data_IF_693738064997
#
_entry.id   IF_693738064997
#
_cell.length_a   1.000
_cell.length_b   1.000
_cell.length_c   1.000
_cell.angle_alpha   90.00
_cell.angle_beta   90.00
_cell.angle_gamma   90.00
#
_symmetry.space_group_name_H-M   'P 1'
#
loop_
_entity.id
_entity.type
_entity.pdbx_description
1 polymer ?
#
# COMPACT_ATOMS: atom_id res chain seq x y z
N UNK A 1 -22.92 -5.01 12.08
CA UNK A 1 -22.94 -5.48 10.87
C UNK A 1 -21.35 -6.34 10.67
N UNK A 2 -21.87 -7.67 10.34
CA UNK A 2 -19.98 -8.14 10.03
C UNK A 2 -19.35 -7.51 8.92
N UNK A 3 -17.75 -7.42 9.50
CA UNK A 3 -17.48 -6.58 8.35
C UNK A 3 -17.16 -7.48 7.29
N UNK A 4 -16.76 -6.75 5.97
CA UNK A 4 -16.38 -6.81 4.87
C UNK A 4 -15.30 -7.95 5.26
N UNK A 5 -14.98 -8.70 4.04
CA UNK A 5 -13.78 -8.97 3.97
C UNK A 5 -12.93 -8.38 3.13
N UNK A 6 -11.56 -8.13 3.84
CA UNK A 6 -10.36 -7.43 3.02
C UNK A 6 -9.82 -9.03 1.90
N UNK A 7 -9.72 -8.26 0.63
CA UNK A 7 -9.14 -9.42 0.04
C UNK A 7 -7.06 -9.36 0.06
N UNK A 8 -7.04 -10.30 0.46
CA UNK A 8 -5.15 -10.53 0.42
C UNK A 8 -4.28 -10.88 -0.80
N UNK A 9 -4.42 -10.27 -1.94
CA UNK A 9 -4.05 -11.05 -3.60
C UNK A 9 -2.11 -11.67 -2.68
N UNK A 10 -2.45 -12.57 -3.26
CA UNK A 10 -0.85 -13.95 -2.53
C UNK A 10 0.34 -13.09 -3.45
N UNK A 11 -0.03 -12.14 -4.68
CA UNK A 11 1.14 -11.56 -5.19
C UNK A 11 2.03 -13.06 -6.06
N UNK A 12 3.42 -12.94 -6.00
CA UNK A 12 4.12 -13.93 -6.50
C UNK A 12 3.77 -15.50 -6.06
N UNK A 13 3.10 -16.27 -5.95
CA UNK A 13 3.27 -17.71 -5.12
C UNK A 13 4.91 -18.29 -4.90
N UNK A 14 5.40 -18.09 -5.69
CA UNK A 14 7.05 -18.49 -5.34
C UNK A 14 8.06 -18.01 -4.73
N UNK A 15 7.20 -16.61 -4.08
CA UNK A 15 8.20 -15.60 -3.12
C UNK A 15 7.31 -16.22 -1.69
N UNK A 16 7.48 -15.17 -0.86
CA UNK A 16 6.85 -15.03 0.80
C UNK A 16 5.88 -15.04 1.22
N UNK A 17 5.27 -14.57 -0.19
CA UNK A 17 3.36 -14.31 -0.11
C UNK A 17 2.92 -15.43 0.56
N UNK A 18 2.86 -16.21 0.12
CA UNK A 18 1.95 -17.31 1.30
C UNK A 18 2.77 -17.59 2.07
N UNK A 19 3.75 -17.52 2.79
CA UNK A 19 4.38 -17.71 4.05
C UNK A 19 3.81 -16.59 4.90
N UNK A 20 3.55 -15.56 4.69
CA UNK A 20 3.32 -14.21 5.53
C UNK A 20 2.06 -13.71 5.61
N UNK A 21 1.21 -14.51 4.79
CA UNK A 21 -0.30 -14.86 4.63
C UNK A 21 -0.67 -15.55 5.95
N UNK A 22 0.01 -16.71 6.16
CA UNK A 22 -0.06 -18.05 6.91
C UNK A 22 0.09 -17.44 8.49
N UNK A 23 1.29 -16.96 8.60
CA UNK A 23 1.85 -16.45 9.93
C UNK A 23 0.72 -14.80 10.21
N UNK A 24 0.66 -13.95 9.34
CA UNK A 24 -0.69 -13.20 9.52
C UNK A 24 -2.21 -13.91 10.00
N UNK A 25 -2.80 -14.77 8.85
CA UNK A 25 -3.91 -15.25 9.75
C UNK A 25 -3.46 -16.30 11.13
N UNK A 26 -2.16 -16.82 11.60
CA UNK A 26 -2.12 -17.23 12.75
C UNK A 26 -2.07 -15.82 13.95
N UNK A 27 -1.66 -15.01 13.40
CA UNK A 27 -1.28 -13.84 15.08
C UNK A 27 -2.84 -13.24 14.70
N UNK A 28 -3.41 -12.86 13.98
CA UNK A 28 -5.11 -12.50 13.43
C UNK A 28 -5.67 -13.56 14.46
N UNK A 29 -5.46 -14.63 14.75
CA UNK A 29 -6.73 -15.84 14.82
C UNK A 29 -8.00 -14.90 15.44
N UNK A 30 -7.62 -14.67 17.07
CA UNK A 30 -8.71 -14.33 17.41
C UNK A 30 -9.60 -13.38 16.95
N UNK A 31 -8.80 -12.31 16.31
CA UNK A 31 -9.96 -11.60 15.61
C UNK A 31 -10.84 -12.03 14.31
N UNK A 32 -10.66 -12.88 13.87
CA UNK A 32 -10.92 -13.97 12.76
C UNK A 32 -11.96 -14.93 13.48
N UNK A 33 -11.77 -15.65 14.48
CA UNK A 33 -12.49 -16.54 15.36
C UNK A 33 -13.84 -15.26 15.87
N UNK A 34 -13.83 -14.05 16.54
CA UNK A 34 -14.63 -13.91 17.18
C UNK A 34 -15.36 -13.17 16.42
N UNK A 35 -14.99 -12.83 14.69
CA UNK A 35 -16.36 -12.78 13.27
C UNK A 35 -15.60 -11.04 13.09
N UNK A 36 -14.83 -10.57 14.01
CA UNK A 36 -14.47 -8.81 13.93
C UNK A 36 -13.41 -8.69 12.75
N UNK A 37 -12.87 -9.33 12.06
CA UNK A 37 -11.72 -9.36 11.01
C UNK A 37 -12.60 -10.48 9.97
N UNK A 38 -12.43 -10.31 8.58
CA UNK A 38 -12.69 -10.92 7.23
C UNK A 38 -11.58 -11.05 5.92
N UNK A 39 -10.71 -12.16 6.35
CA UNK A 39 -9.92 -12.44 5.00
C UNK A 39 -10.14 -13.33 3.75
N UNK A 40 -10.32 -12.95 3.04
CA UNK A 40 -10.39 -13.60 1.36
C UNK A 40 -8.76 -13.87 0.78
N UNK A 41 -7.76 -14.95 0.56
CA UNK A 41 -6.42 -14.93 0.28
C UNK A 41 -7.10 -15.46 -1.42
N UNK A 42 -6.41 -14.83 -2.16
CA UNK A 42 -6.52 -14.98 -3.73
C UNK A 42 -4.92 -15.23 -4.33
N UNK A 43 -5.18 -16.48 -4.94
CA UNK A 43 -4.12 -16.60 -4.98
C UNK A 43 -3.59 -18.40 -5.81
N UNK A 44 -2.64 -18.77 -5.67
CA UNK A 44 -2.53 -20.39 -5.94
C UNK A 44 -2.73 -21.31 -4.26
N UNK A 45 -3.55 -21.60 -4.38
CA UNK A 45 -4.37 -22.51 -3.28
C UNK A 45 -3.38 -23.46 -2.77
N UNK A 46 -2.33 -24.32 -4.20
CA UNK A 46 -1.69 -25.44 -3.76
C UNK A 46 -0.47 -24.46 -2.98
N UNK A 47 0.46 -23.31 -2.98
CA UNK A 47 1.21 -22.96 -2.44
C UNK A 47 0.89 -21.94 -1.38
N UNK A 48 -0.44 -21.79 -0.60
CA UNK A 48 -0.97 -21.51 0.37
C UNK A 48 -1.05 -22.72 1.26
N UNK A 49 -1.32 -23.35 0.75
CA UNK A 49 -1.19 -25.10 1.49
C UNK A 49 0.13 -25.97 1.84
N UNK A 50 0.75 -25.51 1.39
CA UNK A 50 2.24 -25.38 1.25
C UNK A 50 3.08 -24.89 2.53
N UNK A 51 2.59 -23.69 2.12
CA UNK A 51 2.71 -22.61 3.27
C UNK A 51 2.20 -23.06 5.04
N UNK A 52 0.85 -23.69 4.48
CA UNK A 52 -0.06 -24.09 5.73
C UNK A 52 0.62 -25.08 6.39
N UNK A 53 1.46 -26.13 5.62
CA UNK A 53 2.09 -27.02 6.28
C UNK A 53 3.30 -27.21 6.94
N UNK A 54 3.75 -26.02 6.15
CA UNK A 54 5.37 -25.93 6.64
C UNK A 54 4.64 -24.90 7.85
N UNK A 55 3.88 -23.91 8.64
CA UNK A 55 4.37 -23.36 9.17
C UNK A 55 3.11 -23.64 10.58
N UNK A 56 2.62 -24.80 10.14
CA UNK A 56 1.09 -25.23 11.17
C UNK A 56 0.38 -24.40 11.17
N UNK A 57 -0.46 -23.55 10.16
CA UNK A 57 -1.15 -22.55 10.13
C UNK A 57 -2.32 -23.09 10.28
N UNK A 58 -3.64 -22.31 10.12
CA UNK A 58 -5.01 -22.46 10.53
C UNK A 58 -5.41 -22.73 9.03
N UNK A 59 -6.82 -23.85 9.29
CA UNK A 59 -6.97 -24.03 7.84
C UNK A 59 -7.77 -22.70 7.19
N UNK A 60 -7.78 -23.01 6.19
CA UNK A 60 -7.94 -21.77 4.98
C UNK A 60 -9.15 -22.33 3.63
N UNK A 61 -10.02 -22.34 3.82
CA UNK A 61 -11.54 -23.08 3.29
C UNK A 61 -11.26 -22.65 1.48
N UNK A 62 -11.11 -23.50 0.76
CA UNK A 62 -11.71 -22.87 -0.68
C UNK A 62 -12.97 -22.43 -0.73
N UNK A 63 -13.12 -21.56 -1.47
CA UNK A 63 -14.74 -20.78 -1.21
C UNK A 63 -14.46 -20.12 -3.24
N UNK A 64 -15.42 -20.34 -3.47
CA UNK A 64 -15.92 -19.03 -4.72
C UNK A 64 -16.14 -17.45 -5.05
N UNK A 65 -15.81 -17.33 -6.26
CA UNK A 65 -16.48 -16.03 -5.57
C UNK A 65 -18.00 -15.55 -5.66
N UNK A 66 -18.82 -16.56 -6.67
CA UNK A 66 -19.86 -16.19 -6.33
C UNK A 66 -20.69 -16.51 -4.98
N UNK A 67 -19.53 -16.81 -4.53
CA UNK A 67 -20.10 -17.24 -2.64
C UNK A 67 -20.64 -15.77 -1.85
N UNK A 68 -21.45 -15.68 -1.14
CA UNK A 68 -22.50 -15.00 -0.53
C UNK A 68 -22.25 -14.73 0.74
N UNK A 69 -21.60 -16.39 1.82
CA UNK A 69 -21.31 -16.08 2.71
C UNK A 69 -19.42 -16.81 2.88
N UNK A 70 -18.67 -16.28 3.18
CA UNK A 70 -17.14 -16.40 2.95
C UNK A 70 -17.23 -16.58 4.48
N UNK A 71 -16.90 -17.63 4.81
CA UNK A 71 -15.64 -18.12 6.14
C UNK A 71 -14.77 -16.75 6.87
N UNK A 72 -15.02 -16.37 8.05
CA UNK A 72 -13.57 -15.34 8.31
C UNK A 72 -12.64 -15.42 7.54
N UNK A 73 -11.95 -16.62 7.52
CA UNK A 73 -10.81 -17.02 6.98
C UNK A 73 -11.07 -17.59 5.77
N UNK A 74 -10.63 -18.28 4.45
CA UNK A 74 -10.98 -18.39 3.13
C UNK A 74 -9.82 -17.91 1.69
N UNK A 75 -9.77 -18.99 0.98
CA UNK A 75 -8.67 -18.87 -0.11
C UNK A 75 -10.07 -18.82 -1.64
N UNK A 76 -9.65 -18.30 -2.13
CA UNK A 76 -10.10 -18.48 -3.55
C UNK A 76 -8.85 -18.45 -4.85
N UNK A 77 -8.69 -19.41 -5.81
CA UNK A 77 -7.96 -19.90 -6.37
C UNK A 77 -7.99 -19.03 -7.81
N UNK A 78 -6.99 -18.18 -7.98
CA UNK A 78 -7.14 -17.43 -8.83
C UNK A 78 -7.09 -17.43 -10.47
N UNK A 79 -6.95 -18.99 -10.96
CA UNK A 79 -6.82 -19.67 -12.11
C UNK A 79 -6.47 -20.88 -12.19
N UNK A 80 -6.76 -21.45 -13.00
CA UNK A 80 -5.93 -22.74 -13.07
C UNK A 80 -4.27 -22.59 -13.04
N UNK A 81 -3.49 -23.84 -12.63
CA UNK A 81 -2.52 -23.74 -12.48
C UNK A 81 -1.65 -24.95 -13.20
N UNK A 82 -0.80 -24.75 -14.04
CA UNK A 82 -0.14 -25.10 -15.04
C UNK A 82 0.91 -26.00 -14.17
N UNK A 83 2.11 -25.79 -14.54
CA UNK A 83 2.93 -26.77 -13.65
C UNK A 83 3.40 -26.01 -11.97
N UNK A 84 3.17 -26.95 -11.24
CA UNK A 84 3.81 -26.93 -9.48
C UNK A 84 4.19 -25.37 -9.83
N UNK A 85 3.69 -24.21 -8.81
CA UNK A 85 4.76 -23.05 -8.94
C UNK A 85 5.36 -23.07 -7.37
N UNK A 86 7.02 -23.39 -7.45
CA UNK A 86 7.79 -23.96 -6.08
C UNK A 86 7.97 -22.85 -5.80
N UNK A 87 8.59 -22.36 -4.64
CA UNK A 87 9.00 -21.38 -3.70
C UNK A 87 10.46 -21.14 -4.42
N UNK A 88 10.90 -19.72 -4.76
CA UNK A 88 12.27 -19.50 -5.10
C UNK A 88 12.28 -19.37 -6.25
N UNK A 89 11.32 -19.98 -7.23
CA UNK A 89 11.62 -20.22 -9.14
C UNK A 89 10.58 -19.58 -9.32
N UNK A 90 11.63 -18.53 -10.30
CA UNK A 90 11.05 -17.65 -11.14
C UNK A 90 9.78 -18.48 -12.11
N UNK A 91 8.72 -18.18 -12.73
CA UNK A 91 8.24 -18.62 -13.51
C UNK A 91 7.11 -18.12 -14.08
N UNK A 92 6.94 -17.95 -15.23
CA UNK A 92 5.46 -17.56 -16.35
C UNK A 92 4.08 -18.02 -15.12
N UNK A 93 3.57 -18.68 -14.29
CA UNK A 93 2.87 -19.12 -13.90
C UNK A 93 2.71 -18.70 -12.59
N UNK A 94 3.56 -17.90 -11.78
CA UNK A 94 3.65 -17.08 -10.75
C UNK A 94 3.60 -15.58 -11.12
N UNK A 95 4.03 -15.52 -12.27
CA UNK A 95 3.30 -14.11 -12.61
C UNK A 95 2.09 -13.87 -13.19
N UNK A 96 1.45 -14.77 -13.56
CA UNK A 96 0.49 -15.04 -14.26
C UNK A 96 -0.70 -15.39 -13.05
N UNK A 97 -0.52 -16.14 -11.85
CA UNK A 97 -1.11 -16.37 -10.80
C UNK A 97 -1.15 -14.75 -10.32
N UNK A 98 -0.25 -13.73 -9.72
CA UNK A 98 0.10 -12.61 -9.37
C UNK A 98 -0.98 -11.49 -9.68
N UNK A 99 -0.60 -11.48 -11.42
CA UNK A 99 -1.89 -10.68 -11.83
C UNK A 99 -3.61 -11.00 -11.34
N UNK A 100 -3.73 -11.97 -12.02
CA UNK A 100 -5.04 -12.97 -11.92
C UNK A 100 -5.66 -12.42 -10.43
N UNK A 101 -4.70 -12.83 -9.39
CA UNK A 101 -5.15 -12.85 -8.10
C UNK A 101 -5.56 -10.94 -7.81
N UNK A 102 -5.24 -9.92 -8.59
CA UNK A 102 -4.85 -8.50 -8.20
C UNK A 102 -6.20 -7.91 -9.46
N UNK A 103 -6.44 -8.67 -10.18
CA UNK A 103 -7.51 -8.40 -10.86
C UNK A 103 -8.83 -9.27 -10.67
N UNK A 104 -8.78 -9.75 -10.09
CA UNK A 104 -10.46 -10.54 -8.88
C UNK A 104 -10.07 -9.87 -8.13
N UNK A 105 -9.25 -9.49 -7.06
CA UNK A 105 -9.51 -8.69 -6.12
C UNK A 105 -9.89 -7.11 -6.50
N UNK A 106 -9.45 -6.38 -7.64
CA UNK A 106 -10.45 -5.27 -7.99
C UNK A 106 -11.22 -5.43 -8.33
N UNK A 107 -11.64 -6.58 -9.22
CA UNK A 107 -13.30 -7.21 -9.87
C UNK A 107 -14.11 -6.86 -8.18
N UNK A 108 -14.00 -7.68 -7.38
CA UNK A 108 -14.62 -7.82 -5.80
C UNK A 108 -14.47 -6.96 -5.44
N UNK A 109 -13.59 -5.65 -5.32
CA UNK A 109 -13.67 -4.13 -4.66
C UNK A 109 -14.85 -3.33 -5.82
N UNK A 110 -14.93 -3.14 -6.98
CA UNK A 110 -15.46 -2.36 -7.93
C UNK A 110 -17.15 -3.33 -7.32
N UNK A 111 -17.29 -4.60 -7.43
CA UNK A 111 -18.68 -4.57 -7.07
C UNK A 111 -18.87 -4.40 -5.21
N UNK A 112 -17.56 -4.12 -4.94
CA UNK A 112 -18.60 -3.66 -3.38
C UNK A 112 -18.85 -5.21 -2.22
N UNK A 113 -17.90 -6.41 -3.19
CA UNK A 113 -18.34 -7.75 -2.62
C UNK A 113 -17.09 -7.47 -1.47
N UNK A 114 -16.15 -6.82 -1.66
CA UNK A 114 -14.58 -6.72 -0.43
C UNK A 114 -15.10 -5.15 0.53
N UNK A 115 -14.46 -4.82 1.02
CA UNK A 115 -14.21 -3.89 1.50
C UNK A 115 -12.61 -3.34 1.10
N UNK A 116 -11.98 -3.98 0.41
CA UNK A 116 -10.51 -3.03 -0.17
C UNK A 116 -9.79 -4.75 -0.67
N UNK A 117 -8.75 -4.32 -1.15
CA UNK A 117 -7.70 -5.17 -1.33
C UNK A 117 -6.21 -5.14 -0.47
N UNK A 118 -5.20 -6.02 0.05
CA UNK A 118 -4.20 -5.66 0.70
C UNK A 118 -3.04 -6.76 -0.22
N UNK A 119 -2.20 -6.03 -0.88
CA UNK A 119 -1.19 -6.67 -1.49
C UNK A 119 0.19 -7.43 -1.18
N UNK A 120 0.35 -8.60 -1.01
CA UNK A 120 1.44 -8.74 -0.88
C UNK A 120 2.59 -9.30 -2.26
N UNK A 121 3.72 -9.16 -2.15
CA UNK A 121 4.58 -9.07 -3.15
C UNK A 121 4.69 -9.69 -4.24
N UNK A 122 5.07 -8.79 -5.66
CA UNK A 122 4.90 -9.54 -7.04
C UNK A 122 6.72 -9.88 -7.29
N UNK A 123 6.70 -10.17 -8.44
CA UNK A 123 7.87 -10.28 -8.64
C UNK A 123 7.72 -9.82 -10.44
N UNK A 124 7.94 -8.96 -10.95
CA UNK A 124 8.47 -8.49 -12.02
C UNK A 124 8.75 -8.58 -13.40
N UNK A 125 9.89 -9.70 -12.82
CA UNK A 125 10.47 -10.49 -14.21
C UNK A 125 9.45 -11.76 -14.41
N UNK A 126 9.14 -12.18 -13.56
CA UNK A 126 7.59 -13.29 -13.40
C UNK A 126 6.23 -12.76 -14.44
N UNK A 127 6.10 -11.48 -13.96
CA UNK A 127 4.86 -10.59 -14.65
C UNK A 127 5.21 -10.42 -15.95
N UNK A 128 6.47 -9.96 -16.29
CA UNK A 128 6.51 -10.03 -18.09
C UNK A 128 6.91 -11.62 -18.47
N UNK A 129 7.61 -12.43 -18.27
CA UNK A 129 7.44 -13.64 -18.47
C UNK A 129 6.02 -14.09 -18.90
N UNK A 130 4.85 -13.96 -17.98
CA UNK A 130 3.80 -14.24 -18.26
C UNK A 130 2.63 -12.95 -19.36
N UNK A 131 3.59 -12.61 -19.85
CA UNK A 131 2.96 -11.31 -20.83
C UNK A 131 2.26 -10.32 -20.64
N UNK A 132 2.43 -9.65 -19.09
CA UNK A 132 1.47 -8.70 -18.17
C UNK A 132 2.78 -7.92 -18.17
N UNK A 133 2.82 -6.53 -18.90
CA UNK A 133 4.51 -6.01 -19.18
C UNK A 133 3.72 -4.66 -18.39
N UNK A 134 3.45 -4.38 -17.04
CA UNK A 134 3.49 -3.38 -16.38
C UNK A 134 4.64 -3.04 -15.91
N UNK A 135 5.05 -1.78 -15.32
CA UNK A 135 5.97 -1.53 -14.31
C UNK A 135 6.10 -1.53 -12.78
N UNK A 136 4.97 -1.75 -12.45
CA UNK A 136 4.65 -2.23 -11.06
C UNK A 136 3.16 -2.26 -10.73
N UNK A 137 2.51 -2.27 -9.73
CA UNK A 137 1.46 -2.22 -8.74
C UNK A 137 0.39 -1.05 -9.16
N UNK A 138 1.21 -0.05 -9.55
CA UNK A 138 0.68 1.60 -9.74
C UNK A 138 -0.34 1.41 -10.74
N UNK A 139 0.64 1.47 -11.91
CA UNK A 139 0.46 0.99 -13.47
C UNK A 139 -1.02 -0.09 -13.99
N UNK A 140 -0.64 -1.35 -13.10
CA UNK A 140 -1.68 -2.48 -13.33
C UNK A 140 -2.79 -1.78 -12.45
N UNK A 141 -2.83 -1.15 -11.41
CA UNK A 141 -4.29 -0.69 -10.75
C UNK A 141 -4.92 0.23 -11.44
N UNK A 142 -4.27 1.10 -11.89
CA UNK A 142 -4.74 2.35 -12.90
C UNK A 142 -5.30 1.59 -13.95
N UNK A 143 -4.47 0.52 -14.20
CA UNK A 143 -5.70 0.32 -15.75
C UNK A 143 -6.19 -0.66 -15.29
N UNK A 144 -6.75 -1.61 -14.06
CA UNK A 144 -7.67 -2.42 -14.18
C UNK A 144 -8.79 -1.76 -13.68
N UNK A 145 -8.77 -0.58 -12.65
CA UNK A 145 -9.76 0.52 -12.16
C UNK A 145 -10.00 1.82 -13.33
N UNK A 146 -9.61 1.66 -14.63
CA UNK A 146 -10.06 2.75 -15.19
C UNK A 146 -9.44 4.32 -14.68
N UNK A 147 -8.14 4.36 -13.67
CA UNK A 147 -8.11 5.28 -13.88
C UNK A 147 -6.52 6.36 -14.10
N UNK A 148 -6.62 6.78 -14.39
CA UNK A 148 -5.28 8.49 -14.67
C UNK A 148 -4.81 8.38 -13.58
N UNK A 149 -4.06 8.19 -12.20
CA UNK A 149 -3.40 8.62 -11.82
C UNK A 149 -3.73 8.33 -9.88
N UNK A 150 -2.89 8.00 -9.21
CA UNK A 150 -2.61 7.83 -8.12
C UNK A 150 -1.97 8.94 -6.98
N UNK A 151 -1.94 8.67 -5.34
CA UNK A 151 -0.97 8.84 -4.64
C UNK A 151 -0.11 7.95 -4.13
N UNK A 152 0.69 7.77 -3.90
CA UNK A 152 1.61 6.56 -2.93
C UNK A 152 0.92 7.82 -1.75
N UNK A 153 0.86 6.75 -0.49
CA UNK A 153 1.26 6.94 0.44
C UNK A 153 1.90 6.24 1.36
N UNK A 154 2.83 6.63 2.43
CA UNK A 154 3.91 5.48 3.18
C UNK A 154 3.18 6.06 4.19
N UNK A 155 3.56 4.71 5.16
CA UNK A 155 2.99 4.48 6.45
C UNK A 155 3.22 4.10 7.40
N UNK A 156 3.35 4.21 8.62
CA UNK A 156 4.48 3.56 9.80
C UNK A 156 4.42 4.62 10.69
N UNK A 157 3.81 3.82 11.56
CA UNK A 157 3.45 4.70 13.19
C UNK A 157 2.57 5.81 13.20
N UNK A 158 2.98 6.89 13.40
CA UNK A 158 2.38 8.18 13.19
C UNK A 158 3.13 9.29 12.22
N UNK A 159 3.69 8.50 11.55
CA UNK A 159 4.59 8.56 10.06
C UNK A 159 3.34 8.60 8.92
N UNK A 160 2.95 9.40 8.33
CA UNK A 160 2.21 9.72 6.77
C UNK A 160 2.75 10.48 5.97
N UNK A 161 3.34 10.10 4.95
CA UNK A 161 4.20 10.79 3.90
C UNK A 161 3.46 10.42 2.55
N UNK A 162 2.49 11.04 1.77
CA UNK A 162 2.17 11.10 0.34
C UNK A 162 3.17 12.18 -0.57
N UNK A 163 3.72 11.36 -1.85
CA UNK A 163 4.24 12.03 -2.95
C UNK A 163 3.55 12.66 -3.79
N UNK A 164 3.98 13.88 -4.51
CA UNK A 164 3.74 14.67 -5.09
C UNK A 164 4.40 13.52 -6.75
N UNK A 165 5.40 13.04 -6.51
CA UNK A 165 5.90 12.33 -7.59
C UNK A 165 6.95 11.33 -6.85
N UNK A 166 6.75 10.04 -7.65
CA UNK A 166 7.74 8.90 -7.07
C UNK A 166 8.36 8.35 -8.15
N UNK A 167 8.53 7.23 -8.96
CA UNK A 167 9.78 6.40 -10.06
C UNK A 167 9.81 7.32 -11.07
N UNK A 168 10.55 8.70 -10.92
CA UNK A 168 10.73 9.45 -12.00
C UNK A 168 12.58 10.00 -12.02
N UNK A 169 12.95 10.29 -13.06
CA UNK A 169 14.49 11.06 -13.08
C UNK A 169 14.09 12.01 -12.09
N UNK A 170 15.33 12.47 -11.54
CA UNK A 170 15.72 14.12 -10.44
C UNK A 170 15.54 14.93 -11.48
N UNK A 171 15.95 14.79 -12.28
CA UNK A 171 15.91 16.14 -13.62
C UNK A 171 14.18 16.33 -13.88
N UNK A 172 13.53 15.43 -13.51
CA UNK A 172 12.00 15.50 -14.33
C UNK A 172 11.18 16.37 -13.21
N UNK A 173 11.35 16.00 -11.78
CA UNK A 173 10.90 15.95 -10.44
C UNK A 173 10.46 17.50 -10.47
N UNK A 174 11.16 18.87 -10.49
CA UNK A 174 10.45 20.14 -10.67
C UNK A 174 9.48 19.87 -11.74
N UNK A 175 9.04 19.32 -12.99
CA UNK A 175 7.88 19.51 -14.06
C UNK A 175 7.27 18.72 -13.81
N UNK A 176 7.12 17.54 -12.44
CA UNK A 176 6.34 17.26 -11.83
C UNK A 176 5.20 18.28 -10.80
N UNK A 177 5.72 18.83 -10.47
CA UNK A 177 4.89 19.93 -9.44
C UNK A 177 4.69 20.98 -10.39
N UNK A 178 3.06 20.52 -10.35
CA UNK A 178 1.99 21.27 -10.77
C UNK A 178 1.32 21.89 -9.92
N UNK A 179 0.56 22.66 -10.03
CA UNK A 179 -0.69 23.45 -8.73
C UNK A 179 -1.88 22.28 -8.68
N UNK A 180 -2.24 21.48 -10.00
CA UNK A 180 -3.34 20.15 -10.33
C UNK A 180 -2.73 19.32 -9.23
N UNK A 181 -1.66 18.96 -9.40
CA UNK A 181 -0.82 17.59 -9.52
C UNK A 181 -0.93 17.43 -7.60
N UNK A 182 -0.33 18.58 -7.36
CA UNK A 182 -0.08 19.04 -5.85
C UNK A 182 -1.54 19.47 -4.89
N UNK A 183 -2.36 20.18 -5.58
CA UNK A 183 -4.14 19.79 -5.65
C UNK A 183 -5.04 18.85 -4.75
N UNK A 184 -4.29 17.65 -6.36
CA UNK A 184 -4.95 16.47 -6.52
C UNK A 184 -4.34 15.34 -4.88
N UNK A 185 -3.15 15.45 -4.85
CA UNK A 185 -1.96 14.73 -3.77
C UNK A 185 -2.56 15.52 -2.80
N UNK A 186 -2.80 16.92 -1.95
CA UNK A 186 -3.40 17.10 -0.55
C UNK A 186 -4.89 16.53 -0.63
N UNK A 187 -6.33 16.73 -1.68
CA UNK A 187 -6.96 16.27 -1.48
C UNK A 187 -7.40 14.73 -1.44
N UNK A 188 -6.44 14.08 -1.69
CA UNK A 188 -6.40 12.77 -1.60
C UNK A 188 -5.73 12.48 0.03
N UNK A 189 -4.79 12.95 -0.14
CA UNK A 189 -4.13 12.89 1.75
C UNK A 189 -5.25 13.38 2.60
N UNK A 190 -6.02 14.03 2.66
CA UNK A 190 -6.85 14.56 3.24
C UNK A 190 -7.83 14.09 3.46
N UNK A 191 -8.55 13.10 2.57
CA UNK A 191 -9.96 12.41 2.46
C UNK A 191 -9.45 10.71 3.10
N UNK A 192 -7.96 10.60 3.25
CA UNK A 192 -7.42 9.35 3.39
C UNK A 192 -6.78 9.52 5.12
N UNK A 193 -7.01 10.43 5.76
CA UNK A 193 -6.28 10.53 7.00
C UNK A 193 -7.87 10.98 7.52
N UNK A 194 -8.92 11.68 7.54
CA UNK A 194 -10.20 11.81 7.74
C UNK A 194 -10.96 10.29 7.77
N UNK A 195 -11.01 9.44 6.46
CA UNK A 195 -10.85 8.15 6.64
C UNK A 195 -9.85 7.09 7.71
N UNK A 196 -8.91 7.74 8.03
CA UNK A 196 -8.39 7.24 9.17
C UNK A 196 -8.91 7.50 10.79
N UNK A 197 -9.79 8.06 10.70
CA UNK A 197 -10.96 9.24 12.04
C UNK A 197 -10.22 10.28 12.15
N UNK A 198 -8.92 11.21 11.71
CA UNK A 198 -8.85 12.11 12.15
C UNK A 198 -9.56 13.26 11.17
N UNK A 199 -10.50 14.02 12.11
CA UNK A 199 -11.57 14.29 11.82
C UNK A 199 -11.32 15.73 10.95
N UNK A 200 -10.03 16.71 11.57
CA UNK A 200 -9.77 17.96 10.91
C UNK A 200 -8.00 17.54 11.12
N UNK A 201 -7.63 17.18 9.76
CA UNK A 201 -6.33 16.64 9.16
C UNK A 201 -5.31 17.81 9.07
N UNK A 202 -4.30 17.99 9.61
CA UNK A 202 -3.10 18.80 9.89
C UNK A 202 -2.09 18.25 8.58
N UNK A 203 -1.93 18.43 7.32
CA UNK A 203 -0.85 18.23 6.52
C UNK A 203 0.02 19.62 6.20
N UNK A 204 1.81 19.14 6.32
CA UNK A 204 2.59 19.99 5.85
C UNK A 204 3.13 19.74 4.48
N UNK A 205 3.39 20.96 3.07
CA UNK A 205 3.87 20.34 2.58
C UNK A 205 5.22 20.64 2.51
N UNK A 206 5.99 19.76 2.11
CA UNK A 206 7.60 20.06 1.86
C UNK A 206 7.88 21.34 0.69
N UNK A 207 8.98 22.00 1.14
CA UNK A 207 9.54 22.34 -0.13
C UNK A 207 10.30 21.29 -1.06
N UNK A 208 10.19 22.02 -2.31
CA UNK A 208 11.26 21.28 -3.04
C UNK A 208 12.22 21.56 -3.16
N UNK A 209 12.65 22.90 -3.07
CA UNK A 209 14.07 23.45 -3.14
C UNK A 209 14.57 23.62 -1.83
N UNK A 210 15.86 23.37 -1.45
CA UNK A 210 16.69 23.14 -0.37
C UNK A 210 16.05 24.87 0.33
N UNK A 211 15.71 25.12 1.47
CA UNK A 211 15.61 25.98 2.03
C UNK A 211 14.27 26.68 1.54
N UNK A 212 12.99 25.77 1.38
CA UNK A 212 11.91 26.97 0.32
C UNK A 212 12.62 27.90 -0.66
N UNK A 213 13.84 27.40 -1.12
CA UNK A 213 14.02 28.63 -2.55
C UNK A 213 14.10 29.83 -2.29
N UNK A 214 15.08 29.95 -0.72
CA UNK A 214 15.71 31.18 0.07
C UNK A 214 15.22 32.41 -0.92
N UNK A 215 13.87 32.98 -0.47
CA UNK A 215 13.11 33.59 -1.72
C UNK A 215 13.15 33.92 -3.05
N UNK A 216 13.19 32.78 -3.90
CA UNK A 216 14.02 32.67 -5.07
C UNK A 216 15.39 32.56 -5.64
N UNK A 217 16.37 32.15 -4.72
CA UNK A 217 17.68 32.44 -4.70
C UNK A 217 18.10 30.74 -5.12
N UNK A 218 17.37 30.09 -5.02
CA UNK A 218 17.27 28.41 -5.39
C UNK A 218 16.08 27.68 -6.03
N UNK A 219 15.66 28.39 -6.85
CA UNK A 219 14.33 27.82 -7.52
C UNK A 219 13.68 28.65 -6.84
N UNK A 220 12.18 28.36 -8.42
CA UNK A 220 10.99 29.64 -7.33
C UNK A 220 9.64 28.33 -7.51
N UNK A 221 9.98 27.24 -7.50
CA UNK A 221 8.54 26.22 -7.92
C UNK A 221 7.57 26.54 -6.58
N UNK A 222 8.79 26.61 -5.26
CA UNK A 222 8.13 26.72 -3.78
C UNK A 222 7.20 28.35 -3.86
N UNK A 223 7.83 28.81 -4.53
CA UNK A 223 6.57 30.87 -4.70
C UNK A 223 5.66 30.53 -5.69
N UNK A 224 6.29 29.93 -6.92
CA UNK A 224 5.11 29.90 -7.65
C UNK A 224 4.09 29.24 -7.95
N UNK A 225 4.65 27.89 -7.71
CA UNK A 225 3.37 26.71 -7.23
C UNK A 225 3.28 26.21 -6.26
N UNK A 226 3.50 26.19 -5.34
CA UNK A 226 3.56 25.30 -4.01
C UNK A 226 2.61 26.12 -3.15
N UNK A 227 3.32 27.74 -2.82
CA UNK A 227 2.61 28.53 -1.96
C UNK A 227 0.99 29.04 -2.06
N UNK A 228 0.64 29.43 -3.65
CA UNK A 228 -0.25 29.58 -4.10
C UNK A 228 -1.33 28.53 -4.05
N UNK A 229 -0.85 26.91 -4.38
CA UNK A 229 -1.35 26.19 -4.19
C UNK A 229 -2.04 25.79 -3.12
N UNK A 230 -1.23 26.01 -1.86
CA UNK A 230 -1.55 25.65 -0.38
C UNK A 230 -2.79 27.21 0.06
N UNK A 231 -1.99 28.42 -0.23
CA UNK A 231 -3.35 29.47 0.24
C UNK A 231 -4.57 28.89 -0.41
N UNK A 232 -4.87 28.20 -1.74
CA UNK A 232 -6.00 28.01 -2.52
C UNK A 232 -6.66 27.00 -1.32
N UNK A 233 -5.49 25.82 -1.01
CA UNK A 233 -6.44 24.50 -0.24
C UNK A 233 -7.08 24.92 1.10
N UNK A 234 -6.15 25.64 1.58
CA UNK A 234 -6.32 26.68 2.79
C UNK A 234 -7.95 27.20 2.67
N UNK A 235 -8.15 28.19 1.88
CA UNK A 235 -9.29 28.84 1.74
C UNK A 235 -10.30 28.07 1.56
N UNK A 236 -9.86 26.73 0.65
CA UNK A 236 -11.56 25.59 0.43
C UNK A 236 -11.71 24.83 1.84
N UNK A 237 -10.55 25.39 2.88
CA UNK A 237 -11.25 24.72 4.32
C UNK A 237 -10.21 23.65 5.20
N UNK A 238 -8.85 23.32 4.14
CA UNK A 238 -8.33 22.69 4.39
C UNK A 238 -6.97 23.22 5.59
N UNK A 239 -6.53 22.26 6.01
CA UNK A 239 -5.84 22.50 7.22
C UNK A 239 -4.08 22.35 6.85
N UNK A 240 -3.83 23.10 5.68
CA UNK A 240 -2.00 22.72 5.00
C UNK A 240 -1.32 23.93 5.44
N UNK A 241 -0.04 23.07 5.73
CA UNK A 241 0.90 24.40 6.07
C UNK A 241 2.12 24.22 5.28
N UNK A 242 2.68 25.00 4.82
CA UNK A 242 3.81 25.48 4.14
C UNK A 242 4.23 26.09 2.88
N UNK A 243 5.11 26.06 1.96
CA UNK A 243 6.30 24.73 2.00
C UNK A 243 7.41 25.25 2.82
N UNK A 244 7.56 23.89 3.49
CA UNK A 244 8.56 23.63 4.84
C UNK A 244 9.56 23.11 4.70
N UNK A 245 10.56 23.53 4.93
CA UNK A 245 11.92 22.90 4.07
C UNK A 245 12.26 21.69 4.50
N UNK A 246 12.97 20.81 3.78
CA UNK A 246 12.78 19.10 3.77
C UNK A 246 13.30 18.69 4.65
N UNK A 247 14.34 19.40 5.46
CA UNK A 247 15.14 18.87 6.63
C UNK A 247 14.58 19.00 8.07
N UNK A 248 13.69 19.86 7.69
CA UNK A 248 13.08 20.65 8.97
C UNK A 248 11.60 19.94 9.42
N UNK A 249 10.90 19.26 8.09
CA UNK A 249 9.59 19.19 8.26
C UNK A 249 9.34 17.64 8.72
N UNK A 250 10.06 16.84 8.05
CA UNK A 250 10.05 15.28 9.31
C UNK A 250 10.31 15.37 10.68
N UNK A 251 11.47 16.19 11.42
CA UNK A 251 11.53 16.59 12.71
C UNK A 251 9.85 17.18 13.27
N UNK A 252 9.42 17.80 12.59
CA UNK A 252 8.00 18.18 13.27
C UNK A 252 7.45 17.43 12.90
N UNK A 253 7.11 16.27 11.65
CA UNK A 253 5.96 14.94 11.84
C UNK A 253 6.18 13.93 12.74
N UNK A 254 7.59 14.17 13.04
CA UNK A 254 7.68 12.92 14.21
C UNK A 254 7.47 13.43 15.46
N UNK A 255 7.27 15.26 15.54
CA UNK A 255 7.02 15.30 16.93
C UNK A 255 5.62 16.12 16.79
N UNK A 256 4.68 15.29 16.17
CA UNK A 256 3.07 15.35 15.99
C UNK A 256 2.62 17.03 15.78
N UNK A 257 3.44 17.14 14.89
CA UNK A 257 2.76 18.61 14.70
C UNK A 257 2.04 18.49 13.08
N UNK A 258 1.82 17.34 12.58
CA UNK A 258 1.57 17.35 11.28
C UNK A 258 0.92 15.82 12.15
N UNK A 259 0.18 15.54 11.14
CA UNK A 259 -0.79 13.96 10.75
C UNK A 259 -0.43 13.64 9.65
N UNK A 260 0.17 14.37 8.30
CA UNK A 260 0.85 14.07 7.58
C UNK A 260 1.96 15.48 6.83
N UNK A 261 3.05 14.25 5.92
CA UNK A 261 3.48 15.58 4.92
C UNK A 261 3.50 15.08 3.69
N UNK A 262 3.11 16.08 2.86
CA UNK A 262 3.27 15.61 1.14
C UNK A 262 5.01 16.17 0.76
N UNK A 263 5.17 14.82 0.75
CA UNK A 263 6.80 15.18 -0.25
C UNK A 263 6.96 15.33 -1.37
N UNK A 264 7.84 16.06 -2.39
CA UNK A 264 8.09 16.66 -3.41
C UNK A 264 8.45 15.72 -4.72
N UNK A 265 9.20 14.78 -3.92
CA UNK A 265 9.66 13.35 -4.73
C UNK A 265 10.06 12.37 -3.86
N UNK A 266 9.91 11.25 -4.30
CA UNK A 266 10.30 9.77 -3.90
C UNK A 266 11.01 9.63 -2.37
N UNK A 267 12.95 10.16 -2.62
CA UNK A 267 13.87 9.90 -1.92
C UNK A 267 13.26 10.84 -1.12
N UNK A 268 12.59 12.28 -1.26
CA UNK A 268 12.60 13.18 0.53
C UNK A 268 11.31 12.84 1.08
N UNK A 269 10.43 11.62 0.90
CA UNK A 269 10.02 11.33 1.92
C UNK A 269 10.19 9.67 2.45
N UNK A 270 10.93 8.91 1.18
CA UNK A 270 11.20 7.75 1.69
C UNK A 270 12.07 7.52 2.58
N UNK A 271 13.07 8.59 2.63
CA UNK A 271 14.36 8.47 3.33
C UNK A 271 13.74 8.63 4.66
N UNK A 272 13.38 9.84 5.20
CA UNK A 272 12.65 9.87 6.48
C UNK A 272 11.95 8.67 7.08
N UNK A 273 11.28 8.20 6.28
CA UNK A 273 10.41 7.11 6.85
C UNK A 273 10.93 5.45 7.10
N UNK A 274 11.95 5.48 5.89
CA UNK A 274 12.54 3.89 6.21
C UNK A 274 13.65 4.33 7.62
N UNK A 275 14.76 5.32 7.81
CA UNK A 275 14.88 5.69 8.33
C UNK A 275 14.37 5.32 10.06
N UNK A 276 13.01 5.78 10.42
CA UNK A 276 12.75 5.20 11.04
C UNK A 276 11.74 4.15 10.98
N UNK A 277 11.18 3.42 10.40
CA UNK A 277 10.83 1.76 10.06
C UNK A 277 11.56 0.65 10.35
N UNK A 278 12.58 1.02 9.92
CA UNK A 278 13.90 0.19 9.68
C UNK A 278 14.66 -0.20 10.54
N UNK A 279 14.65 -1.69 11.30
CA UNK A 279 15.39 -1.40 11.95
C UNK A 279 16.45 -2.47 11.81
N UNK A 280 18.06 -2.30 11.76
CA UNK A 280 19.13 -2.86 11.44
C UNK A 280 20.27 -3.27 12.59
N UNK A 281 20.45 -4.75 12.68
CA UNK A 281 21.06 -4.94 14.16
C UNK A 281 22.41 -4.30 13.57
N UNK A 282 23.31 -3.37 14.46
CA UNK A 282 24.38 -3.00 14.22
C UNK A 282 25.68 -3.92 13.94
N UNK A 283 25.47 -4.74 15.02
CA UNK A 283 26.76 -5.62 15.01
C UNK A 283 26.68 -6.47 13.68
N UNK A 284 25.58 -6.92 13.32
CA UNK A 284 25.23 -7.95 12.69
C UNK A 284 24.82 -7.60 10.59
N UNK A 285 24.65 -6.53 10.89
CA UNK A 285 23.93 -5.82 9.73
C UNK A 285 23.13 -6.71 9.22
N UNK A 286 22.00 -7.26 10.18
CA UNK A 286 20.80 -7.71 9.92
C UNK A 286 19.56 -6.65 9.75
N UNK A 287 18.53 -7.27 8.81
CA UNK A 287 17.60 -6.55 9.11
C UNK A 287 16.93 -7.10 9.78
N UNK A 288 16.05 -6.65 11.20
CA UNK A 288 15.90 -7.05 12.14
C UNK A 288 14.38 -6.60 12.21
N UNK A 289 13.71 -6.19 11.71
CA UNK A 289 12.02 -4.88 11.19
C UNK A 289 11.95 -4.41 9.79
N UNK A 290 11.68 -4.81 9.59
CA UNK A 290 10.74 -4.36 8.08
C UNK A 290 9.21 -4.10 8.09
N UNK A 291 9.13 -2.89 8.93
CA UNK A 291 7.68 -1.85 8.91
C UNK A 291 7.36 -0.91 7.89
N UNK A 292 6.02 -0.92 7.88
CA UNK A 292 5.82 0.17 6.27
C UNK A 292 4.90 -0.57 5.24
N UNK A 293 3.96 0.43 5.42
CA UNK A 293 2.56 0.52 4.68
C UNK A 293 2.84 1.20 3.28
N UNK A 294 2.43 0.74 1.92
CA UNK A 294 2.24 1.54 0.93
C UNK A 294 0.76 1.85 0.73
N UNK A 295 0.31 2.68 0.77
CA UNK A 295 -0.78 3.39 0.54
C UNK A 295 -1.10 3.73 -0.92
N UNK A 296 -1.98 3.36 -1.59
CA UNK A 296 -2.19 4.27 -2.89
C UNK A 296 -3.64 4.62 -3.05
N UNK A 297 -3.84 5.76 -2.61
CA UNK A 297 -5.15 7.32 -2.80
C UNK A 297 -4.97 7.40 -4.18
N UNK A 298 -6.69 7.93 -4.27
CA UNK A 298 -6.92 8.31 -5.94
C UNK A 298 -7.70 6.90 -6.54
N UNK A 299 -7.36 5.70 -6.53
CA UNK A 299 -7.79 4.70 -6.49
C UNK A 299 -9.82 4.38 -5.74
N UNK A 300 -10.77 4.24 -7.18
CA UNK A 300 -11.95 3.79 -6.61
C UNK A 300 -12.06 2.86 -5.64
N UNK A 301 -10.83 1.48 -5.53
CA UNK A 301 -10.65 0.84 -4.49
C UNK A 301 -9.85 1.21 -2.99
N UNK A 302 -10.18 0.80 -1.86
CA UNK A 302 -9.06 0.65 -0.80
C UNK A 302 -7.75 -0.39 -1.63
N UNK A 303 -6.37 0.20 -1.62
CA UNK A 303 -5.38 -0.97 -1.64
C UNK A 303 -4.40 -0.11 -0.69
N UNK A 304 -4.22 -1.29 0.20
CA UNK A 304 -2.56 -1.29 1.15
C UNK A 304 -1.95 -2.30 0.17
N UNK A 305 -0.32 -2.38 0.82
CA UNK A 305 0.50 -3.37 0.27
C UNK A 305 1.88 -3.45 1.51
N UNK A 306 2.39 -4.35 1.45
CA UNK A 306 3.93 -3.90 2.49
C UNK A 306 4.51 -3.70 1.42
N UNK A 307 5.84 -3.21 2.24
CA UNK A 307 6.92 -2.34 2.02
C UNK A 307 8.43 -3.32 0.93
N UNK A 308 8.30 -4.33 0.96
CA UNK A 308 9.20 -5.44 0.55
C UNK A 308 8.85 -6.02 -0.52
N UNK A 309 9.87 -6.63 -1.19
CA UNK A 309 9.96 -6.98 -2.47
C UNK A 309 9.53 -8.84 -1.80
N UNK A 310 9.43 -9.82 -3.19
CA UNK A 310 9.00 -11.42 -2.94
C UNK A 310 9.94 -12.20 -2.04
N UNK A 311 11.29 -11.79 -2.14
CA UNK A 311 12.34 -12.23 -1.18
C UNK A 311 12.94 -13.80 -1.76
N UNK A 312 12.51 -14.88 -2.79
CA UNK A 312 12.69 -16.00 -3.40
C UNK A 312 14.00 -16.34 -2.67
N UNK A 313 14.79 -15.62 -2.32
CA UNK A 313 16.00 -16.43 -1.12
C UNK A 313 15.93 -16.78 -0.28
N UNK A 314 14.56 -16.59 0.37
CA UNK A 314 13.94 -17.39 1.74
C UNK A 314 12.68 -17.61 1.65
N UNK A 315 11.82 -17.49 -0.10
CA UNK A 315 11.07 -18.55 0.05
C UNK A 315 11.11 -19.91 0.25
N UNK A 316 10.05 -20.32 0.96
CA UNK A 316 9.51 -21.81 1.69
C UNK A 316 10.35 -22.34 3.13
N UNK A 317 11.28 -21.17 3.73
CA UNK A 317 12.13 -21.30 4.65
C UNK A 317 11.53 -21.04 5.91
N UNK A 318 10.05 -20.42 5.72
CA UNK A 318 9.32 -20.25 7.12
C UNK A 318 9.81 -19.19 7.95
N UNK A 319 10.75 -18.12 7.43
CA UNK A 319 11.75 -17.39 8.10
C UNK A 319 10.91 -15.72 7.91
N UNK A 320 10.58 -15.36 6.15
CA UNK A 320 9.96 -14.15 6.09
C UNK A 320 8.83 -13.63 7.48
N UNK A 321 9.17 -12.30 7.68
CA UNK A 321 8.26 -11.56 8.44
C UNK A 321 7.33 -11.08 8.05
N UNK A 322 5.73 -11.36 8.63
CA UNK A 322 4.09 -11.07 8.34
C UNK A 322 4.37 -9.53 8.97
N UNK A 323 4.88 -9.06 9.46
CA UNK A 323 4.53 -7.68 10.40
C UNK A 323 3.39 -6.77 9.38
N UNK A 324 4.68 -6.46 8.35
CA UNK A 324 4.37 -5.38 7.32
C UNK A 324 2.48 -5.75 6.43
N UNK A 325 2.78 -7.41 6.75
CA UNK A 325 1.43 -7.54 5.93
C UNK A 325 0.06 -7.24 6.97
N UNK A 326 0.45 -7.51 8.15
CA UNK A 326 -0.53 -7.09 9.40
C UNK A 326 -0.92 -5.67 9.43
N UNK A 327 0.45 -4.54 9.24
CA UNK A 327 -0.12 -3.40 9.32
C UNK A 327 -0.61 -3.17 8.37
N UNK A 328 -0.45 -3.25 7.22
CA UNK A 328 -1.42 -3.31 5.96
C UNK A 328 -2.92 -3.54 5.92
N UNK A 329 -3.23 -4.93 6.40
CA UNK A 329 -4.67 -5.42 7.01
C UNK A 329 -5.16 -3.90 8.02
N UNK A 330 -4.47 -3.69 8.93
CA UNK A 330 -5.24 -2.81 9.74
C UNK A 330 -5.43 -1.15 9.11
N UNK A 331 -4.73 -1.25 8.27
CA UNK A 331 -4.49 0.31 7.65
C UNK A 331 -6.15 -0.04 6.61
N UNK A 332 -6.09 -1.18 6.03
CA UNK A 332 -7.25 -1.44 5.11
C UNK A 332 -8.22 -1.34 5.77
N UNK A 333 -8.37 -2.03 6.79
CA UNK A 333 -9.78 -2.49 8.09
C UNK A 333 -10.18 -0.72 8.46
N UNK A 334 -9.77 -0.27 8.30
CA UNK A 334 -9.20 1.14 8.90
C UNK A 334 -10.27 2.11 8.04
N UNK A 335 -9.79 2.32 6.93
CA UNK A 335 -10.19 2.34 5.26
C UNK A 335 -11.43 2.60 4.88
N UNK A 336 -11.61 1.57 5.39
CA UNK A 336 -12.61 0.39 4.81
C UNK A 336 -14.22 0.79 5.99
N UNK A 337 -14.09 0.82 7.22
CA UNK A 337 -14.79 1.17 8.03
C UNK A 337 -15.41 2.69 7.90
N UNK A 338 -14.40 3.73 7.39
CA UNK A 338 -14.39 5.07 6.95
C UNK A 338 -15.73 5.14 6.06
N UNK A 339 -15.35 4.17 4.95
CA UNK A 339 -16.47 3.93 3.48
C UNK A 339 -18.02 3.04 3.48
N UNK A 340 -17.75 2.24 4.86
CA UNK A 340 -19.39 1.93 4.88
C UNK A 340 -20.34 3.09 5.56
N UNK A 341 -19.84 3.90 5.70
CA UNK A 341 -20.88 5.10 6.44
C UNK A 341 -21.09 6.38 5.18
N UNK A 342 -20.58 5.68 4.05
CA UNK A 342 -21.13 6.51 2.69
C UNK A 342 -22.22 5.79 2.18
N UNK A 343 -23.26 6.07 1.98
CA UNK A 343 -23.99 5.45 0.90
C UNK A 343 -23.38 5.58 -0.36
N UNK A 344 -23.20 4.30 -1.11
CA UNK A 344 -23.31 3.58 -2.55
C UNK A 344 -23.70 5.24 -3.16
N UNK A 345 -23.09 5.26 -3.88
CA UNK A 345 -22.76 6.52 -5.39
C UNK A 345 -23.44 6.24 -5.82
N UNK A 346 -24.92 6.75 -6.54
CA UNK A 346 -26.09 6.17 -7.10
C UNK A 346 -25.10 6.00 -8.72
#
# INVERSE_FOLDING_TARGET
MKPRHLAITMGDPAGIGPEIIVKAAKALRPRLEAGELGLLVIGSNPALERARALLDGPAIPEVTAEGRDWPALCCLQAGPEGEPILPGRLSADGGRFAYLAVEQGVTLALAGRIGGIVTAPLNKEALNLAGYHYAGHTEMLAALTGRKGSVMLLAHGNMRVSHVSTHVALEDVPKRLTPERLRFVLDETDAALKGLGIAAPRIAVAALNPHAGEGGLFGRQDIDVSAPTIAKANADGMTVFGPVPGDTVFVKLRAGQYDAVVAMYHDQGHIPVKLLGFEIDPATGKWMDLSGVNITLGLPIIRTSVDHGTAFDIAGKGIANERSLIEAIEYAERLAASRADLPAAA
#
